data_IF_007573655478
#
_entry.id   IF_007573655478
#
_cell.length_a   1.000
_cell.length_b   1.000
_cell.length_c   1.000
_cell.angle_alpha   90.00
_cell.angle_beta   90.00
_cell.angle_gamma   90.00
#
_symmetry.space_group_name_H-M   'P 1'
#
loop_
_entity.id
_entity.type
_entity.pdbx_description
1 polymer ?
#
# COMPACT_ATOMS: atom_id res chain seq x y z
N UNK A 1 7.79 -27.08 -2.63
CA UNK A 1 7.22 -26.61 -2.75
C UNK A 1 7.77 -24.82 -3.73
N UNK A 2 6.92 -24.82 -4.68
CA UNK A 2 6.65 -23.84 -5.59
C UNK A 2 7.10 -22.74 -5.46
N UNK A 3 8.25 -22.29 -5.80
CA UNK A 3 8.46 -20.65 -5.52
C UNK A 3 8.25 -19.53 -6.60
N UNK A 4 7.10 -19.40 -6.52
CA UNK A 4 6.62 -18.44 -7.30
C UNK A 4 7.42 -17.08 -7.59
N UNK A 5 8.60 -16.73 -8.19
CA UNK A 5 8.85 -15.77 -8.75
C UNK A 5 8.03 -15.01 -9.08
N UNK A 6 7.51 -13.49 -8.62
CA UNK A 6 6.72 -12.54 -9.48
C UNK A 6 7.63 -11.99 -10.33
N UNK A 7 7.44 -11.77 -11.52
CA UNK A 7 8.25 -11.02 -12.41
C UNK A 7 8.90 -10.03 -12.42
N UNK A 8 10.41 -9.28 -13.29
CA UNK A 8 11.07 -8.39 -13.55
C UNK A 8 9.64 -7.33 -13.94
N UNK A 9 8.82 -6.64 -12.97
CA UNK A 9 8.87 -5.33 -13.63
C UNK A 9 9.68 -4.57 -15.09
N UNK A 10 9.78 -4.87 -16.63
CA UNK A 10 10.77 -4.13 -17.01
C UNK A 10 10.18 -2.60 -17.34
N UNK A 11 10.90 -2.02 -16.86
CA UNK A 11 11.20 -0.47 -17.32
C UNK A 11 11.45 -0.16 -18.56
N UNK A 12 10.19 0.55 -19.52
CA UNK A 12 10.75 0.77 -20.55
C UNK A 12 9.54 2.40 -20.80
N UNK A 13 10.69 3.37 -20.69
CA UNK A 13 10.16 4.51 -20.85
C UNK A 13 9.81 5.37 -22.35
N UNK A 14 8.53 5.56 -22.29
CA UNK A 14 8.19 6.15 -23.77
C UNK A 14 7.35 7.21 -23.22
N UNK A 15 7.93 8.65 -24.02
CA UNK A 15 6.89 9.44 -23.85
C UNK A 15 6.10 9.38 -24.54
N UNK A 16 4.78 10.13 -24.86
CA UNK A 16 3.82 10.77 -25.47
C UNK A 16 1.94 10.01 -25.39
N UNK A 17 1.34 10.89 -24.57
CA UNK A 17 -0.05 10.57 -24.38
C UNK A 17 -0.32 9.28 -25.04
N UNK A 18 -1.23 8.98 -23.83
CA UNK A 18 -2.70 8.01 -24.14
C UNK A 18 -3.46 8.13 -22.75
N UNK A 19 -4.24 9.13 -22.53
CA UNK A 19 -4.66 9.23 -21.33
C UNK A 19 -5.72 8.62 -20.44
N UNK A 20 -5.94 7.59 -21.57
CA UNK A 20 -6.72 5.93 -21.48
C UNK A 20 -5.96 4.53 -20.97
N UNK A 21 -4.44 5.40 -21.61
CA UNK A 21 -3.77 3.70 -21.03
C UNK A 21 -2.78 4.35 -19.51
N UNK A 22 -2.85 5.42 -19.22
CA UNK A 22 -2.52 6.15 -18.09
C UNK A 22 -3.34 5.77 -16.68
N UNK A 23 -4.51 5.56 -17.18
CA UNK A 23 -5.86 4.97 -15.78
C UNK A 23 -5.62 3.90 -15.95
N UNK A 24 -5.63 2.48 -16.64
CA UNK A 24 -5.55 1.42 -16.64
C UNK A 24 -4.00 1.09 -15.78
N UNK A 25 -2.84 2.07 -15.64
CA UNK A 25 -1.40 1.78 -15.10
C UNK A 25 -1.49 2.26 -14.16
N UNK A 26 -2.73 3.05 -13.42
CA UNK A 26 -2.74 3.68 -12.36
C UNK A 26 -3.34 2.89 -11.61
N UNK A 27 -4.81 2.10 -11.20
CA UNK A 27 -5.17 1.20 -10.70
C UNK A 27 -4.17 0.06 -10.17
N UNK A 28 -3.54 -0.53 -10.50
CA UNK A 28 -2.52 -1.53 -10.20
C UNK A 28 -1.59 -0.97 -9.09
N UNK A 29 -0.95 0.34 -9.19
CA UNK A 29 -0.32 0.93 -8.17
C UNK A 29 -1.46 1.18 -6.75
N UNK A 30 -2.44 1.46 -6.90
CA UNK A 30 -3.46 1.75 -5.40
C UNK A 30 -3.69 0.66 -5.34
N UNK A 31 -3.64 -0.19 -5.94
CA UNK A 31 -4.30 -2.29 -5.25
C UNK A 31 -3.44 -2.61 -5.20
N UNK A 32 -3.85 -2.60 -3.18
CA UNK A 32 -2.61 -3.48 -2.12
C UNK A 32 -3.23 -4.70 -2.04
N UNK A 33 -2.44 -5.63 -2.37
CA UNK A 33 -2.42 -7.27 -1.89
C UNK A 33 -1.26 -7.48 -1.56
N UNK A 34 -1.51 -7.14 -0.09
CA UNK A 34 -0.56 -7.88 1.18
C UNK A 34 -0.76 -9.17 1.75
N UNK A 35 0.12 -9.65 1.69
CA UNK A 35 -0.17 -11.07 2.57
C UNK A 35 -0.12 -10.45 4.07
N UNK A 36 -0.88 -10.45 4.84
CA UNK A 36 -1.40 -10.15 6.29
C UNK A 36 -0.62 -11.63 7.04
N UNK A 37 -0.39 -12.59 6.15
CA UNK A 37 0.34 -13.03 7.29
C UNK A 37 1.74 -13.65 7.48
N UNK A 38 2.06 -12.48 6.09
CA UNK A 38 3.76 -12.43 5.96
C UNK A 38 3.99 -10.98 6.53
N UNK A 39 3.08 -9.82 6.93
CA UNK A 39 2.94 -8.78 7.50
C UNK A 39 2.91 -9.07 8.97
N UNK A 40 1.66 -9.55 9.32
CA UNK A 40 2.17 -10.24 10.92
C UNK A 40 3.20 -11.40 11.56
N UNK A 41 3.81 -11.66 10.76
CA UNK A 41 5.44 -12.57 10.88
C UNK A 41 6.26 -11.19 10.91
N UNK A 42 6.24 -10.72 10.53
CA UNK A 42 7.47 -9.66 10.21
C UNK A 42 7.22 -8.81 11.31
N UNK A 43 5.95 -8.37 11.31
CA UNK A 43 5.85 -7.49 12.65
C UNK A 43 5.81 -8.08 14.05
N UNK A 44 6.00 -9.53 13.86
CA UNK A 44 5.64 -10.34 15.22
C UNK A 44 4.39 -10.05 16.36
N UNK A 45 3.42 -9.88 15.23
CA UNK A 45 2.25 -9.77 16.17
C UNK A 45 1.38 -10.52 16.86
N UNK A 46 0.29 -10.94 17.85
CA UNK A 46 0.22 -11.29 18.81
C UNK A 46 -1.11 -11.83 18.08
N UNK A 47 -2.05 -12.74 18.53
CA UNK A 47 -3.78 -12.75 17.72
C UNK A 47 -4.23 -11.80 17.30
N UNK A 48 -4.38 -10.95 18.59
CA UNK A 48 -5.25 -9.61 18.50
C UNK A 48 -4.70 -8.59 17.50
N UNK A 49 -3.68 -8.59 17.81
CA UNK A 49 -2.40 -7.71 17.39
C UNK A 49 -3.20 -7.80 15.85
N UNK A 50 -2.68 -9.18 15.39
CA UNK A 50 -3.17 -9.82 14.40
C UNK A 50 -4.47 -9.48 13.34
N UNK A 51 -5.64 -9.99 14.14
CA UNK A 51 -6.85 -9.30 13.67
C UNK A 51 -6.83 -7.73 13.05
N UNK A 52 -6.71 -7.33 14.31
CA UNK A 52 -6.99 -5.18 14.12
C UNK A 52 -5.84 -5.17 12.87
N UNK A 53 -4.62 -5.61 12.73
CA UNK A 53 -3.89 -5.33 11.66
C UNK A 53 -4.80 -5.80 10.15
N UNK A 54 -5.07 -6.71 10.05
CA UNK A 54 -6.07 -6.98 9.26
C UNK A 54 -7.48 -6.47 8.78
N UNK A 55 -7.96 -5.84 9.70
CA UNK A 55 -8.87 -5.02 9.48
C UNK A 55 -8.82 -3.61 8.90
N UNK A 56 -7.30 -3.05 9.66
CA UNK A 56 -6.92 -1.72 9.33
C UNK A 56 -6.16 -1.92 8.05
N UNK A 57 -5.72 -3.28 7.56
CA UNK A 57 -5.11 -3.18 6.23
C UNK A 57 -6.14 -2.71 4.72
N UNK A 58 -7.05 -3.47 5.65
CA UNK A 58 -8.31 -3.59 4.67
C UNK A 58 -9.23 -2.40 3.94
N UNK A 59 -9.13 -1.56 5.56
CA UNK A 59 -9.54 -0.55 5.19
C UNK A 59 -8.30 0.57 4.39
N UNK A 60 -7.40 0.72 4.93
CA UNK A 60 -6.15 1.50 3.88
C UNK A 60 -6.39 0.93 2.63
N UNK A 61 -6.66 -0.62 2.18
CA UNK A 61 -6.63 -1.21 0.45
C UNK A 61 -7.81 -0.48 0.20
N UNK A 62 -8.82 0.05 1.07
CA UNK A 62 -10.57 0.12 0.48
C UNK A 62 -9.68 1.70 -0.17
N UNK A 63 -9.22 2.46 1.14
CA UNK A 63 -8.88 3.84 0.79
C UNK A 63 -8.54 4.09 -0.19
N UNK A 64 -7.11 3.69 -0.41
CA UNK A 64 -6.50 3.70 -1.91
C UNK A 64 -6.93 3.49 -3.23
N UNK A 65 -8.11 2.19 -3.23
CA UNK A 65 -8.57 2.05 -4.39
C UNK A 65 -10.30 3.14 -4.91
N UNK A 66 -10.12 3.58 -3.77
CA UNK A 66 -10.96 4.82 -3.63
C UNK A 66 -10.62 6.02 -4.58
N UNK A 67 -9.50 6.52 -3.96
CA UNK A 67 -8.63 7.31 -3.94
C UNK A 67 -8.19 7.17 -5.85
N UNK A 68 -7.71 6.21 -6.63
CA UNK A 68 -7.96 5.67 -7.62
C UNK A 68 -8.58 6.23 -8.61
N UNK A 69 -10.35 6.31 -8.22
CA UNK A 69 -11.29 7.03 -9.22
C UNK A 69 -11.07 8.54 -9.18
N UNK A 70 -10.22 9.07 -8.86
CA UNK A 70 -10.70 10.52 -8.69
C UNK A 70 -9.33 10.88 -9.56
N UNK A 71 -9.38 12.42 -9.99
CA UNK A 71 -8.38 13.34 -10.90
C UNK A 71 -7.23 13.48 -10.46
N UNK A 72 -5.92 13.91 -10.98
CA UNK A 72 -4.53 13.68 -10.17
C UNK A 72 -4.36 14.50 -9.45
N UNK A 73 -5.00 15.71 -8.41
CA UNK A 73 -4.83 16.56 -7.63
C UNK A 73 -5.32 16.38 -6.36
N UNK A 74 -6.79 15.22 -7.03
CA UNK A 74 -7.34 15.24 -5.26
C UNK A 74 -7.27 13.90 -4.99
N UNK A 75 -6.52 13.13 -6.52
CA UNK A 75 -6.04 11.42 -6.07
C UNK A 75 -4.87 11.64 -4.67
N UNK A 76 -3.94 12.92 -4.90
CA UNK A 76 -2.78 12.79 -4.28
C UNK A 76 -3.13 13.28 -2.79
N UNK A 77 -4.21 13.80 -2.74
CA UNK A 77 -4.47 14.43 -1.68
C UNK A 77 -5.33 13.13 -0.73
N UNK A 78 -6.82 12.13 -1.21
CA UNK A 78 -6.71 10.98 -0.89
C UNK A 78 -5.61 9.98 -0.69
N UNK A 79 -4.54 9.74 -1.46
CA UNK A 79 -3.67 8.75 -1.00
C UNK A 79 -3.33 9.34 0.26
N UNK A 80 -1.99 10.79 0.76
CA UNK A 80 -1.74 11.50 1.34
C UNK A 80 -2.98 11.17 3.00
N UNK A 81 -4.12 11.53 2.76
CA UNK A 81 -4.87 10.96 3.87
C UNK A 81 -5.03 9.93 4.26
N UNK A 82 -5.31 8.42 3.56
CA UNK A 82 -5.05 7.06 4.21
C UNK A 82 -4.27 6.69 4.32
N UNK A 83 -2.58 7.35 3.89
CA UNK A 83 -1.50 7.06 4.82
C UNK A 83 -1.37 7.32 5.74
N UNK A 84 -2.25 8.74 6.34
CA UNK A 84 -2.03 9.28 7.54
C UNK A 84 -2.99 8.72 8.63
N UNK A 85 -4.21 7.91 7.78
CA UNK A 85 -5.16 7.29 8.49
C UNK A 85 -4.97 5.85 9.24
N UNK A 86 -4.46 5.09 8.15
CA UNK A 86 -3.70 3.73 8.34
C UNK A 86 -2.50 4.13 9.66
N UNK A 87 -1.24 4.88 9.14
CA UNK A 87 -0.40 5.14 10.41
C UNK A 87 -0.68 5.74 11.91
N UNK A 88 -1.84 6.09 11.54
CA UNK A 88 -2.50 6.92 12.86
C UNK A 88 -3.66 5.60 13.33
N UNK A 89 -3.69 4.18 12.58
CA UNK A 89 -4.50 3.12 12.82
C UNK A 89 -3.72 2.54 13.39
N UNK A 90 -2.53 2.11 12.85
CA UNK A 90 -1.65 0.98 13.31
C UNK A 90 -1.03 1.38 15.07
N UNK A 91 -0.73 3.11 15.34
CA UNK A 91 0.09 2.87 16.41
C UNK A 91 -0.98 3.10 17.40
N UNK A 92 -2.83 2.91 17.54
CA UNK A 92 -3.42 2.38 18.37
C UNK A 92 -3.27 0.79 18.63
N UNK A 93 -2.63 -0.34 17.98
CA UNK A 93 -2.27 -1.20 17.88
C UNK A 93 -0.57 -2.03 18.13
N UNK A 94 0.36 -1.17 17.37
CA UNK A 94 1.11 -1.48 17.47
C UNK A 94 2.40 -1.15 18.14
N UNK A 95 3.14 -1.69 18.92
CA UNK A 95 4.12 -0.93 19.97
C UNK A 95 5.37 -0.71 19.03
N UNK A 96 5.80 0.28 19.68
CA UNK A 96 7.37 1.05 18.96
C UNK A 96 8.40 0.65 17.99
N UNK A 97 8.58 -0.83 18.52
CA UNK A 97 9.52 -1.62 17.32
C UNK A 97 8.57 -1.79 16.32
N UNK A 98 7.06 -2.69 16.23
CA UNK A 98 6.39 -3.52 15.19
C UNK A 98 6.29 -1.92 14.65
N UNK A 99 6.01 -0.65 15.17
CA UNK A 99 5.47 0.47 14.55
C UNK A 99 6.88 1.37 13.61
N UNK A 100 7.71 1.08 13.93
CA UNK A 100 8.67 1.47 13.58
C UNK A 100 9.38 0.26 12.26
N UNK A 101 8.85 -0.80 12.02
CA UNK A 101 9.14 -1.77 10.92
C UNK A 101 8.19 -1.89 10.60
N UNK A 102 6.92 -1.50 10.90
CA UNK A 102 5.88 -1.14 9.87
C UNK A 102 6.27 0.08 8.89
N UNK A 103 6.35 1.37 9.36
CA UNK A 103 6.47 1.93 8.51
C UNK A 103 7.79 1.95 7.91
N UNK A 104 8.77 1.23 7.54
CA UNK A 104 10.01 0.79 6.92
C UNK A 104 8.93 0.96 5.65
N UNK A 105 8.32 -0.75 6.21
CA UNK A 105 7.38 -1.32 5.24
C UNK A 105 6.90 -0.41 4.06
N UNK A 106 6.23 0.41 4.81
CA UNK A 106 5.25 0.99 4.38
C UNK A 106 5.82 2.16 3.38
N UNK A 107 6.87 2.72 3.62
CA UNK A 107 7.24 3.58 3.25
C UNK A 107 7.93 2.97 1.86
N UNK A 108 8.65 2.06 1.74
CA UNK A 108 9.06 0.84 0.90
C UNK A 108 7.95 0.68 -0.16
N UNK A 109 7.12 0.13 0.15
CA UNK A 109 5.70 0.15 -0.65
C UNK A 109 5.14 1.01 -1.62
N UNK A 110 5.31 2.13 -0.76
CA UNK A 110 4.76 3.40 -1.52
C UNK A 110 5.35 3.63 -2.18
N UNK A 111 6.76 3.92 -1.97
CA UNK A 111 7.69 4.15 -3.28
C UNK A 111 8.14 3.41 -4.41
N UNK A 112 7.82 1.75 -4.17
CA UNK A 112 8.15 1.15 -5.15
C UNK A 112 6.97 1.24 -6.06
N UNK A 113 5.46 1.90 -5.18
CA UNK A 113 4.10 1.99 -6.42
C UNK A 113 4.12 3.57 -6.70
N UNK A 114 5.01 4.21 -6.72
CA UNK A 114 5.21 5.63 -7.06
C UNK A 114 3.98 6.40 -6.70
N UNK A 115 3.63 6.05 -5.09
CA UNK A 115 2.66 6.62 -5.00
C UNK A 115 2.98 8.01 -3.69
N UNK A 116 4.30 7.89 -4.11
CA UNK A 116 4.94 9.35 -3.07
C UNK A 116 6.04 10.38 -4.48
N UNK A 117 4.95 11.06 -4.81
CA UNK A 117 4.83 12.01 -5.95
C UNK A 117 5.23 13.40 -5.74
#
# INVERSE_FOLDING_TARGET
MILTMVAMLSMTTAFAEDEKVAEVKNAEAYELNINCDKLAQTLKLDGFQKDAVENIHKTFASELMFAAHYGNSDRDSMVEKAIKNDVKSMRRVLDEDQMHTYLRLLNATINNRGLNK
#
